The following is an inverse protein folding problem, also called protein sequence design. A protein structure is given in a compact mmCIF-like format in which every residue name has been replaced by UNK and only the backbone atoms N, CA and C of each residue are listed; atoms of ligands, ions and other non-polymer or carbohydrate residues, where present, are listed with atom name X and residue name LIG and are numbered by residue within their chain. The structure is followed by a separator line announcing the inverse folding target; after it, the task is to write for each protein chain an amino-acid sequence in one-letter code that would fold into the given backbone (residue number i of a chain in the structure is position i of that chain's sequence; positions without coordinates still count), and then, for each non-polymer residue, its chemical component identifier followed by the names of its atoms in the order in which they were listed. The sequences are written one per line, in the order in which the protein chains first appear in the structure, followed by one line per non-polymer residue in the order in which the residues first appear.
data_IF_249365769556
#
_entry.id   IF_249365769556
#
_cell.length_a   1.000
_cell.length_b   1.000
_cell.length_c   1.000
_cell.angle_alpha   90.00
_cell.angle_beta   90.00
_cell.angle_gamma   90.00
#
_symmetry.space_group_name_H-M   'P 1'
#
loop_
_entity.id
_entity.type
_entity.pdbx_description
1 polymer ?
#
# COMPACT_ATOMS: atom_id res chain seq x y z
N UNK A 1 20.29 12.92 -19.07
CA UNK A 1 19.88 12.09 -18.71
C UNK A 1 18.67 11.80 -19.07
N UNK A 2 18.24 10.29 -19.20
CA UNK A 2 17.23 9.72 -20.42
C UNK A 2 16.40 10.03 -19.91
N UNK A 3 15.03 10.69 -20.20
CA UNK A 3 14.19 11.20 -19.97
C UNK A 3 12.86 10.18 -19.97
N UNK A 4 13.16 8.63 -20.98
CA UNK A 4 12.28 7.41 -21.18
C UNK A 4 12.47 6.92 -19.87
N UNK A 5 14.44 6.81 -19.41
CA UNK A 5 14.30 6.41 -17.76
C UNK A 5 13.52 6.60 -16.98
N UNK A 6 13.81 7.79 -16.89
CA UNK A 6 12.79 8.44 -15.68
C UNK A 6 11.41 8.25 -15.71
N UNK A 7 11.23 8.40 -16.93
CA UNK A 7 9.25 7.89 -17.33
C UNK A 7 8.86 6.61 -16.74
N UNK A 8 9.72 5.23 -17.03
CA UNK A 8 9.71 4.04 -16.55
C UNK A 8 9.72 3.90 -14.99
N UNK A 9 10.88 4.93 -14.52
CA UNK A 9 10.97 4.80 -13.37
C UNK A 9 10.01 5.34 -12.13
N UNK A 10 9.04 6.50 -13.10
CA UNK A 10 8.25 7.26 -12.46
C UNK A 10 6.76 6.55 -12.46
N UNK A 11 7.10 5.78 -13.25
CA UNK A 11 5.55 5.02 -13.54
C UNK A 11 5.45 3.28 -12.88
N UNK A 12 6.76 3.20 -12.32
CA UNK A 12 6.21 1.76 -11.69
C UNK A 12 6.34 2.43 -10.41
N UNK A 13 7.22 3.26 -9.82
CA UNK A 13 6.57 4.01 -8.45
C UNK A 13 4.77 4.37 -8.25
N UNK A 14 4.23 5.01 -9.26
CA UNK A 14 2.96 5.01 -9.04
C UNK A 14 2.10 3.52 -9.65
N UNK A 15 2.62 2.72 -9.88
CA UNK A 15 2.03 1.09 -10.15
C UNK A 15 2.45 0.88 -8.36
N UNK A 16 3.40 0.85 -7.61
CA UNK A 16 4.16 0.11 -6.38
C UNK A 16 2.82 1.36 -5.34
N UNK A 17 2.90 2.38 -5.49
CA UNK A 17 1.86 3.58 -4.68
C UNK A 17 0.25 2.64 -4.56
N UNK A 18 0.11 2.56 -6.28
CA UNK A 18 -1.04 2.40 -6.25
C UNK A 18 -1.55 0.84 -5.28
N UNK A 19 -1.12 0.11 -5.78
CA UNK A 19 -0.66 -1.40 -4.37
C UNK A 19 -0.62 -1.13 -2.65
N UNK A 20 0.05 0.24 -2.45
CA UNK A 20 0.57 0.07 -1.34
C UNK A 20 -1.03 0.53 -0.80
N UNK A 21 -1.25 1.34 -1.58
CA UNK A 21 -3.02 2.04 -0.74
C UNK A 21 -4.44 1.35 -1.12
N UNK A 22 -4.35 0.28 -1.99
CA UNK A 22 -5.02 -0.64 -2.16
C UNK A 22 -5.12 -1.56 -0.53
N UNK A 23 -4.22 -1.86 -0.29
CA UNK A 23 -4.00 -3.03 0.52
C UNK A 23 -4.33 -1.95 1.95
N UNK A 24 -3.87 -0.49 1.69
CA UNK A 24 -4.29 0.19 2.92
C UNK A 24 -5.92 0.36 3.44
N UNK A 25 -6.09 0.47 2.09
CA UNK A 25 -7.91 0.64 2.10
C UNK A 25 -8.54 -0.62 2.48
N UNK A 26 -7.76 -2.08 2.16
CA UNK A 26 -8.34 -2.97 2.67
C UNK A 26 -8.07 -3.19 4.33
N UNK A 27 -7.10 -2.95 4.77
CA UNK A 27 -6.55 -2.58 6.25
C UNK A 27 -7.99 -1.63 6.99
N UNK A 28 -8.21 -0.70 6.51
CA UNK A 28 -9.26 0.26 6.69
C UNK A 28 -10.50 -0.03 7.21
N UNK A 29 -10.82 -0.58 5.75
CA UNK A 29 -12.24 -1.27 5.73
C UNK A 29 -12.68 -2.12 6.63
N UNK A 30 -11.25 -3.18 6.98
CA UNK A 30 -11.52 -4.83 7.99
C UNK A 30 -10.99 -4.00 9.59
N UNK A 31 -10.62 -2.96 9.52
CA UNK A 31 -10.34 -2.79 11.21
C UNK A 31 -11.06 -2.97 12.38
N UNK A 32 -12.51 -3.09 11.64
CA UNK A 32 -13.45 -3.26 12.71
C UNK A 32 -14.01 -4.89 12.46
N UNK A 33 -13.61 -5.43 11.52
CA UNK A 33 -14.08 -6.88 11.30
C UNK A 33 -13.66 -7.91 12.61
N UNK A 34 -14.44 -8.68 12.89
CA UNK A 34 -14.86 -9.64 13.85
C UNK A 34 -15.01 -10.97 13.62
N UNK A 35 -14.66 -11.86 14.01
CA UNK A 35 -14.60 -13.38 13.50
C UNK A 35 -16.20 -14.05 13.38
N UNK A 36 -16.13 -15.13 12.69
CA UNK A 36 -17.86 -15.53 13.32
C UNK A 36 -17.62 -16.11 14.82
N UNK A 37 -16.39 -17.07 14.66
CA UNK A 37 -16.24 -17.49 16.59
C UNK A 37 -15.09 -17.35 17.05
N UNK A 38 -15.73 -17.91 18.44
CA UNK A 38 -14.05 -17.48 19.41
C UNK A 38 -12.58 -18.35 18.91
N UNK A 39 -13.11 -19.08 17.81
CA UNK A 39 -12.16 -20.29 17.39
C UNK A 39 -10.83 -19.53 16.24
N UNK A 40 -11.88 -18.59 15.67
CA UNK A 40 -10.75 -18.10 14.48
C UNK A 40 -10.53 -16.85 14.54
N UNK A 41 -9.23 -16.18 13.54
CA UNK A 41 -8.63 -15.35 13.91
C UNK A 41 -9.49 -14.14 13.51
N UNK A 42 -9.38 -12.91 13.54
CA UNK A 42 -9.91 -11.52 13.03
C UNK A 42 -9.38 -10.99 11.82
N UNK A 43 -9.48 -10.45 10.96
CA UNK A 43 -8.80 -9.49 9.75
C UNK A 43 -7.46 -9.27 10.65
N UNK A 44 -6.79 -9.98 9.85
CA UNK A 44 -4.97 -9.33 10.26
C UNK A 44 -4.63 -8.17 9.02
N UNK A 45 -3.86 -7.21 9.61
CA UNK A 45 -3.36 -6.23 8.96
C UNK A 45 -2.08 -6.68 7.66
N UNK A 46 -2.43 -6.41 6.76
CA UNK A 46 -1.62 -7.00 5.17
C UNK A 46 -0.47 -5.04 5.51
N UNK A 47 0.69 -5.97 4.83
CA UNK A 47 2.01 -5.32 4.89
C UNK A 47 2.52 -5.27 3.40
N UNK A 48 2.65 -4.25 2.76
CA UNK A 48 2.84 -4.25 1.86
C UNK A 48 5.15 -4.01 1.71
N UNK A 49 5.72 -4.52 1.29
CA UNK A 49 6.96 -4.10 0.96
C UNK A 49 7.57 -3.62 -0.13
N UNK A 50 8.29 -2.79 -0.90
CA UNK A 50 8.74 -2.69 -1.80
C UNK A 50 10.24 -2.96 -2.26
N UNK A 51 10.23 -3.48 -3.28
CA UNK A 51 11.74 -4.37 -3.71
C UNK A 51 11.98 -3.37 -4.81
N UNK A 52 13.47 -2.92 -5.13
CA UNK A 52 13.90 -2.52 -6.48
C UNK A 52 14.81 -3.55 -6.91
N UNK A 53 14.11 -3.42 -8.22
CA UNK A 53 14.76 -4.66 -9.62
C UNK A 53 15.05 -4.15 -10.63
N UNK A 54 16.61 -4.23 -11.40
CA UNK A 54 16.63 -3.98 -12.43
C UNK A 54 15.90 -4.39 -13.93
N UNK A 55 15.36 -3.57 -14.55
CA UNK A 55 14.81 -3.76 -15.71
C UNK A 55 15.78 -3.53 -16.88
N UNK A 56 16.42 -4.84 -17.36
CA UNK A 56 17.89 -5.13 -18.40
C UNK A 56 16.83 -4.68 -19.45
N UNK A 57 16.15 -4.43 -19.98
CA UNK A 57 15.64 -4.23 -21.60
C UNK A 57 16.25 -2.80 -21.40
N UNK A 58 15.77 -2.21 -20.51
CA UNK A 58 15.71 -0.64 -20.36
C UNK A 58 16.82 -0.11 -19.80
N UNK A 59 17.86 -1.14 -18.63
CA UNK A 59 18.79 -0.31 -18.20
C UNK A 59 18.45 0.80 -17.11
N UNK A 60 17.61 0.22 -16.32
CA UNK A 60 16.64 1.14 -15.34
C UNK A 60 16.52 0.54 -14.41
N UNK A 61 16.49 1.14 -12.87
CA UNK A 61 15.98 0.22 -12.07
C UNK A 61 14.31 1.09 -11.25
N UNK A 62 13.56 -0.18 -11.21
CA UNK A 62 12.49 0.28 -11.35
C UNK A 62 11.87 -0.40 -9.78
N UNK A 63 10.59 0.01 -9.05
CA UNK A 63 10.32 -0.41 -7.56
C UNK A 63 9.10 -1.68 -8.38
N UNK A 64 8.61 -2.31 -7.59
CA UNK A 64 8.07 -3.17 -7.93
C UNK A 64 7.56 -3.51 -5.94
N UNK A 65 6.54 -3.47 -6.12
CA UNK A 65 5.74 -4.23 -5.15
C UNK A 65 6.00 -5.86 -4.75
N UNK A 66 6.51 -5.78 -3.51
CA UNK A 66 6.83 -7.68 -2.69
C UNK A 66 5.53 -8.19 -2.43
N UNK A 67 5.94 -9.46 -1.99
CA UNK A 67 4.75 -10.08 -1.94
C UNK A 67 4.09 -9.24 -0.30
N UNK A 68 2.53 -9.58 -0.68
CA UNK A 68 1.93 -9.02 0.51
C UNK A 68 1.94 -9.97 1.81
N UNK A 69 2.30 -9.67 3.10
CA UNK A 69 2.78 -10.08 4.60
C UNK A 69 1.51 -10.11 5.24
N UNK A 70 1.55 -10.39 6.07
CA UNK A 70 0.61 -10.09 7.48
C UNK A 70 1.60 -9.72 8.67
N UNK A 71 0.84 -8.75 9.24
CA UNK A 71 1.49 -8.17 10.39
C UNK A 71 1.60 -9.65 11.96
N UNK A 72 2.14 -9.47 12.09
CA UNK A 72 2.83 -10.78 13.21
C UNK A 72 2.17 -9.79 14.78
N UNK A 73 1.64 -8.92 14.82
CA UNK A 73 1.34 -8.02 15.97
C UNK A 73 0.20 -9.25 16.34
N UNK A 74 0.00 -9.03 18.15
CA UNK A 74 -1.13 -9.60 18.91
C UNK A 74 -2.78 -8.99 18.38
N UNK A 75 -3.95 -9.95 18.41
CA UNK A 75 -5.02 -8.66 17.95
C UNK A 75 -5.42 -8.25 19.66
N UNK A 76 -5.92 -7.36 19.16
CA UNK A 76 -6.39 -6.31 20.90
C UNK A 76 -7.64 -7.41 21.18
N UNK A 77 -7.67 -7.33 22.48
CA UNK A 77 -8.96 -7.89 23.46
C UNK A 77 -10.27 -7.34 23.34
N UNK A 78 -11.30 -7.26 23.31
CA UNK A 78 -12.39 -6.24 24.13
C UNK A 78 -13.28 -6.96 24.77
N UNK A 79 -13.84 -6.66 25.77
CA UNK A 79 -14.93 -7.29 26.50
C UNK A 79 -16.27 -6.99 25.96
N UNK A 80 -16.89 -8.21 25.91
CA UNK A 80 -18.24 -8.07 24.76
C UNK A 80 -19.04 -9.50 25.03
N UNK A 81 -19.35 -10.05 26.22
CA UNK A 81 -19.76 -11.23 26.54
C UNK A 81 -21.09 -12.11 25.33
N UNK A 82 -22.06 -10.80 24.89
CA UNK A 82 -22.77 -10.69 24.03
C UNK A 82 -22.79 -11.09 22.78
N UNK A 83 -21.15 -11.20 22.43
CA UNK A 83 -21.17 -11.39 20.74
C UNK A 83 -20.90 -12.78 20.96
N UNK A 84 -21.22 -13.47 19.59
CA UNK A 84 -20.79 -14.84 18.89
C UNK A 84 -19.49 -15.16 18.94
N UNK A 85 -18.97 -14.21 18.54
CA UNK A 85 -16.72 -14.27 18.86
C UNK A 85 -16.56 -14.43 20.56
N UNK A 86 -17.16 -14.30 21.43
CA UNK A 86 -16.42 -14.24 22.14
C UNK A 86 -15.96 -15.43 23.32
N UNK A 87 -14.91 -15.32 23.77
CA UNK A 87 -14.15 -16.67 24.67
C UNK A 87 -15.18 -16.79 25.92
N UNK A 88 -14.80 -18.02 26.88
CA UNK A 88 -15.14 -18.60 27.82
C UNK A 88 -15.02 -17.14 28.64
N UNK A 89 -14.55 -16.26 28.93
CA UNK A 89 -13.92 -15.51 29.36
C UNK A 89 -15.01 -14.03 29.05
N UNK A 90 -15.46 -13.80 28.04
CA UNK A 90 -16.58 -12.66 27.45
C UNK A 90 -15.66 -11.72 26.47
N UNK A 91 -14.51 -12.38 26.32
CA UNK A 91 -13.73 -11.44 25.32
C UNK A 91 -13.97 -12.06 24.01
N UNK A 92 -13.70 -10.69 22.67
CA UNK A 92 -13.60 -11.01 21.47
C UNK A 92 -12.43 -10.33 21.38
N UNK A 93 -11.54 -11.10 20.26
CA UNK A 93 -10.59 -10.40 19.76
C UNK A 93 -10.90 -9.54 18.65
N UNK A 94 -10.09 -8.82 18.57
CA UNK A 94 -10.21 -7.40 17.07
C UNK A 94 -9.09 -7.59 16.58
N UNK A 95 -9.37 -7.03 15.34
CA UNK A 95 -8.41 -6.86 13.95
C UNK A 95 -6.99 -6.24 14.62
N UNK A 96 -5.97 -6.56 14.59
CA UNK A 96 -4.44 -5.65 14.96
C UNK A 96 -4.30 -4.42 14.14
N UNK A 97 -5.08 -3.82 13.13
CA UNK A 97 -5.24 -2.80 12.32
C UNK A 97 -5.63 -1.44 13.32
N UNK A 98 -4.57 -0.77 12.94
CA UNK A 98 -4.79 1.00 13.68
C UNK A 98 -5.17 1.18 12.51
N UNK A 99 -6.54 2.40 12.74
CA UNK A 99 -7.13 3.07 11.29
C UNK A 99 -6.27 4.58 11.36
N UNK A 100 -5.50 4.64 12.64
CA UNK A 100 -5.62 6.03 12.52
C UNK A 100 -4.02 5.91 11.60
N UNK A 101 -3.19 5.16 12.28
CA UNK A 101 -1.79 4.64 11.54
C UNK A 101 -1.76 4.59 9.84
N UNK A 102 -3.20 3.97 9.92
CA UNK A 102 -3.60 3.60 8.15
C UNK A 102 -3.87 4.60 7.30
N UNK A 103 -4.47 5.81 8.09
CA UNK A 103 -4.89 7.23 7.68
C UNK A 103 -3.55 7.93 7.24
N UNK A 104 -3.04 7.62 8.18
CA UNK A 104 -1.57 8.60 7.94
C UNK A 104 -0.83 7.85 6.79
N UNK A 105 -0.51 6.25 6.99
CA UNK A 105 0.38 5.80 5.71
C UNK A 105 -0.89 6.05 4.28
N UNK A 106 -2.04 5.94 4.11
CA UNK A 106 -3.14 6.62 3.00
C UNK A 106 -2.38 7.51 2.74
N UNK A 107 -2.44 8.99 3.46
CA UNK A 107 -1.90 10.39 2.73
C UNK A 107 -0.18 10.27 2.54
N UNK A 108 0.58 9.45 3.08
CA UNK A 108 1.79 9.26 2.56
C UNK A 108 1.94 8.95 1.67
N UNK A 109 0.90 7.59 1.18
CA UNK A 109 0.94 7.17 -0.38
C UNK A 109 0.34 7.78 -1.58
N UNK A 110 -0.34 8.66 -1.06
CA UNK A 110 -0.82 10.00 -1.82
C UNK A 110 -0.06 11.07 -1.91
N UNK A 111 0.61 11.07 -1.28
CA UNK A 111 1.61 12.60 -1.62
C UNK A 111 2.87 12.00 -2.33
N UNK A 112 3.57 10.27 -2.23
CA UNK A 112 4.38 9.89 -2.98
C UNK A 112 3.89 9.56 -4.55
N UNK A 113 2.74 9.25 -4.54
CA UNK A 113 2.08 9.03 -5.83
C UNK A 113 1.91 10.11 -6.44
N UNK A 114 1.06 11.32 -5.80
CA UNK A 114 1.16 12.58 -6.62
C UNK A 114 2.91 12.95 -7.09
N UNK A 115 3.65 13.00 -6.10
CA UNK A 115 5.19 13.23 -6.87
C UNK A 115 5.65 12.72 -7.71
N UNK A 116 5.23 11.45 -7.64
CA UNK A 116 5.57 10.59 -9.22
C UNK A 116 4.93 10.89 -10.31
N UNK A 117 3.53 11.07 -9.82
CA UNK A 117 2.59 11.87 -11.09
C UNK A 117 3.01 13.13 -11.97
N UNK A 118 3.70 13.88 -10.69
CA UNK A 118 3.94 15.25 -11.36
C UNK A 118 5.67 15.38 -11.89
N UNK A 119 6.49 13.78 -11.65
CA UNK A 119 7.49 13.71 -12.23
C UNK A 119 7.57 13.16 -13.80
N UNK A 120 6.58 12.22 -14.08
CA UNK A 120 5.60 11.57 -15.31
C UNK A 120 5.49 12.93 -16.01
N UNK A 121 4.44 13.73 -15.62
CA UNK A 121 4.13 14.86 -16.41
C UNK A 121 5.37 15.73 -17.14
N UNK A 122 6.22 16.34 -16.31
CA UNK A 122 7.64 17.19 -16.32
C UNK A 122 8.19 16.22 -17.55
N UNK A 123 8.46 15.35 -16.97
CA UNK A 123 9.68 14.26 -18.40
C UNK A 123 8.88 14.01 -19.47
N UNK A 124 7.54 14.28 -19.66
CA UNK A 124 6.42 14.04 -21.24
C UNK A 124 6.30 15.21 -21.72
N UNK A 125 6.46 16.38 -20.76
CA UNK A 125 6.49 18.19 -21.48
C UNK A 125 7.65 18.19 -21.98
N UNK A 126 9.02 17.63 -21.01
CA UNK A 126 10.18 17.80 -21.56
C UNK A 126 10.29 17.08 -22.69
N UNK A 127 10.21 16.06 -22.78
CA UNK A 127 10.28 15.32 -24.40
C UNK A 127 9.20 16.09 -25.30
N UNK A 128 8.30 16.16 -25.17
CA UNK A 128 7.38 17.09 -26.18
C UNK A 128 8.11 18.17 -26.73
N UNK A 129 8.67 18.93 -25.36
CA UNK A 129 9.25 20.42 -26.10
C UNK A 129 10.60 20.13 -26.72
N UNK A 130 11.23 18.95 -26.41
CA UNK A 130 12.69 18.30 -27.11
C UNK A 130 12.22 18.18 -28.92
N UNK A 131 10.97 17.87 -28.67
CA UNK A 131 10.64 17.70 -30.36
C UNK A 131 10.10 18.17 -30.86
N UNK A 132 9.98 19.41 -30.52
CA UNK A 132 9.14 20.50 -31.23
C UNK A 132 10.49 21.73 -31.31
N UNK A 133 11.56 21.63 -30.98
CA UNK A 133 13.03 22.40 -31.40
C UNK A 133 13.71 21.26 -32.20
N UNK A 134 13.43 20.56 -32.52
CA UNK A 134 14.06 19.44 -33.73
C UNK A 134 12.91 19.76 -34.84
N UNK A 135 12.10 19.99 -34.57
CA UNK A 135 11.07 20.83 -36.01
C UNK A 135 11.14 21.61 -37.23
#
# INVERSE_FOLDING_TARGET
MDLQKAMIASASGLRAQSVRMRVISENIANQNSLSSSPLEDPYRRKIVTFQTELDRVNGVEVVKPGKIAFDQKEFTKKYDPGNPAADEAGYVKQSNVNGLIEMMDMRQAQRTYQSNLNALEASRRMASITLELLR
#
